data_IF_699642827633
#
_entry.id   IF_699642827633
#
_cell.length_a   1.000
_cell.length_b   1.000
_cell.length_c   1.000
_cell.angle_alpha   90.00
_cell.angle_beta   90.00
_cell.angle_gamma   90.00
#
_symmetry.space_group_name_H-M   'P 1'
#
loop_
_entity.id
_entity.type
_entity.pdbx_description
1 polymer ?
#
# COMPACT_ATOMS: atom_id res chain seq x y z
N UNK A 1 -6.51 -0.27 -0.92
CA UNK A 1 -6.13 -1.19 0.30
C UNK A 1 -4.67 -2.08 -0.73
N UNK A 2 -3.80 -2.53 0.02
CA UNK A 2 -2.29 -3.02 -0.68
C UNK A 2 -2.32 -3.81 -0.04
N UNK A 3 -2.02 -5.31 -0.40
CA UNK A 3 -2.36 -6.67 0.11
C UNK A 3 -1.07 -7.53 -0.48
N UNK A 4 -0.45 -8.62 0.00
CA UNK A 4 0.39 -8.90 -0.53
C UNK A 4 2.06 -9.11 0.57
N UNK A 5 3.07 -10.01 0.04
CA UNK A 5 4.32 -10.92 1.01
C UNK A 5 5.20 -9.41 0.68
N UNK A 6 5.93 -8.90 -0.21
CA UNK A 6 6.79 -8.75 -0.45
C UNK A 6 6.52 -7.41 -1.37
N UNK A 7 7.00 -6.35 -1.16
CA UNK A 7 6.66 -4.93 -1.66
C UNK A 7 5.33 -3.84 -1.36
N UNK A 8 4.54 -4.04 -0.25
CA UNK A 8 3.76 -3.70 -0.08
C UNK A 8 3.86 -2.29 0.12
N UNK A 9 4.84 -1.58 1.02
CA UNK A 9 5.28 -0.58 1.43
C UNK A 9 5.30 0.06 0.61
N UNK A 10 6.12 -0.22 -0.88
CA UNK A 10 6.48 0.16 -2.10
C UNK A 10 5.94 0.47 -2.80
N UNK A 11 4.67 -0.12 -3.69
CA UNK A 11 4.19 -0.02 -4.20
C UNK A 11 2.94 1.30 -3.48
N UNK A 12 2.97 1.18 -1.74
CA UNK A 12 1.91 2.37 -1.30
C UNK A 12 2.63 3.67 -1.84
N UNK A 13 3.56 3.71 -1.12
CA UNK A 13 4.71 5.04 -1.74
C UNK A 13 4.28 5.75 -2.50
N UNK A 14 4.55 4.42 -3.82
CA UNK A 14 4.71 5.16 -5.30
C UNK A 14 3.47 5.53 -5.37
N UNK A 15 2.40 4.98 -5.31
CA UNK A 15 0.72 5.11 -5.71
C UNK A 15 0.57 6.80 -5.12
N UNK A 16 1.02 6.80 -3.37
CA UNK A 16 0.88 8.32 -3.09
C UNK A 16 1.57 8.99 -3.65
N UNK A 17 2.86 8.99 -4.17
CA UNK A 17 3.87 9.70 -4.93
C UNK A 17 3.15 10.70 -6.11
N UNK A 18 2.19 9.65 -6.87
CA UNK A 18 1.56 9.86 -8.07
C UNK A 18 0.50 10.39 -7.77
N UNK A 19 -0.22 10.30 -7.24
CA UNK A 19 -1.57 11.07 -6.40
C UNK A 19 -1.31 12.28 -6.47
N UNK A 20 -0.34 12.45 -4.96
CA UNK A 20 -0.03 13.74 -5.36
C UNK A 20 0.91 14.92 -6.11
N UNK A 21 1.72 14.28 -7.01
CA UNK A 21 2.21 15.17 -7.83
C UNK A 21 1.21 15.05 -9.24
N UNK A 22 -0.06 14.61 -8.95
CA UNK A 22 -1.05 15.35 -9.67
C UNK A 22 -2.16 16.09 -9.14
N UNK A 23 -1.67 16.55 -7.70
CA UNK A 23 -2.19 17.68 -6.93
C UNK A 23 -2.91 17.35 -5.65
N UNK A 24 -3.25 15.39 -5.85
CA UNK A 24 -4.10 14.94 -4.38
C UNK A 24 -3.78 15.38 -3.00
N UNK A 25 -4.71 15.29 -2.31
CA UNK A 25 -4.08 15.56 -0.77
C UNK A 25 -4.33 13.61 -0.70
N UNK A 26 -2.93 13.25 0.15
CA UNK A 26 -3.02 11.86 0.43
C UNK A 26 -2.88 11.53 1.54
N UNK A 27 -3.69 10.25 1.88
CA UNK A 27 -3.48 9.87 3.26
C UNK A 27 -2.34 8.51 2.96
N UNK A 28 -1.44 8.25 3.66
CA UNK A 28 -0.42 6.85 3.21
C UNK A 28 -0.43 6.41 4.71
N UNK A 29 -0.85 5.21 4.80
CA UNK A 29 -0.72 4.38 5.89
C UNK A 29 0.31 2.89 5.51
N UNK A 30 1.66 2.86 5.95
CA UNK A 30 2.32 1.81 5.98
C UNK A 30 2.80 0.94 7.35
N UNK A 31 3.17 -0.05 7.19
CA UNK A 31 3.57 -0.92 8.57
C UNK A 31 4.95 -1.84 7.93
N UNK A 32 5.87 -2.42 8.88
CA UNK A 32 5.93 -1.69 9.84
C UNK A 32 6.59 -0.34 9.87
N UNK A 33 6.90 0.24 11.01
CA UNK A 33 8.09 1.25 11.18
C UNK A 33 9.61 1.53 11.74
N UNK A 34 10.23 1.72 10.84
CA UNK A 34 11.80 1.92 11.24
C UNK A 34 12.32 1.98 12.98
N UNK A 35 11.96 3.52 13.04
CA UNK A 35 12.28 4.75 14.08
C UNK A 35 11.01 4.40 15.05
N UNK A 36 9.99 5.42 14.62
CA UNK A 36 8.55 5.79 15.30
C UNK A 36 7.48 5.58 14.56
N UNK A 37 6.48 4.83 15.86
CA UNK A 37 5.03 4.54 14.80
C UNK A 37 4.64 5.85 14.16
N UNK A 38 4.84 6.95 14.38
CA UNK A 38 4.62 8.22 13.27
C UNK A 38 4.81 8.01 12.04
N UNK A 39 5.67 7.32 11.50
CA UNK A 39 6.31 6.99 10.41
C UNK A 39 4.67 6.08 9.41
N UNK A 40 4.19 5.62 10.48
CA UNK A 40 2.87 4.73 10.14
C UNK A 40 2.02 5.81 9.15
N UNK A 41 1.64 7.02 9.15
CA UNK A 41 0.68 7.95 9.20
C UNK A 41 1.44 9.10 8.20
N UNK A 42 1.00 8.76 7.26
CA UNK A 42 1.56 10.19 6.48
C UNK A 42 0.58 10.91 5.78
N UNK A 43 0.07 12.47 6.05
CA UNK A 43 -0.43 13.37 5.47
C UNK A 43 -0.06 13.70 4.46
N UNK A 44 -0.32 13.52 3.09
CA UNK A 44 0.30 14.29 1.83
C UNK A 44 2.10 14.26 1.62
N UNK A 45 2.66 13.25 2.67
CA UNK A 45 4.02 13.13 2.30
C UNK A 45 5.07 13.36 3.98
N UNK A 46 3.52 13.64 4.62
CA UNK A 46 4.66 14.62 5.65
C UNK A 46 4.01 13.79 7.10
N UNK A 47 4.47 13.32 7.74
CA UNK A 47 4.69 12.61 9.21
C UNK A 47 3.07 12.91 10.06
N UNK A 48 1.94 12.82 10.31
CA UNK A 48 1.26 13.46 11.58
C UNK A 48 2.28 13.91 12.38
N UNK A 49 1.47 15.32 12.71
CA UNK A 49 1.93 16.17 14.10
C UNK A 49 2.15 15.42 15.17
N UNK A 50 3.58 15.80 16.06
CA UNK A 50 3.47 14.91 17.02
C UNK A 50 2.82 15.40 18.58
N UNK A 51 1.97 16.45 18.48
CA UNK A 51 0.68 17.09 19.07
C UNK A 51 -0.59 16.23 18.85
N UNK A 52 -0.50 15.63 17.43
CA UNK A 52 -2.11 15.33 16.87
C UNK A 52 -2.00 13.72 17.55
N UNK A 53 -1.04 13.13 17.79
CA UNK A 53 -1.23 12.04 18.03
C UNK A 53 -1.94 11.55 19.19
N UNK A 54 -1.98 12.61 20.85
CA UNK A 54 -2.75 12.05 21.63
C UNK A 54 -3.87 12.18 21.71
N UNK A 55 -4.37 13.31 20.95
CA UNK A 55 -5.46 13.80 20.78
C UNK A 55 -6.59 12.84 20.08
N UNK A 56 -6.04 12.43 19.01
CA UNK A 56 -5.99 11.14 18.23
C UNK A 56 -6.41 9.60 19.07
N UNK A 57 -5.53 9.47 19.86
CA UNK A 57 -5.40 8.31 20.63
C UNK A 57 -7.05 8.37 21.71
N UNK A 58 -6.60 9.53 22.10
CA UNK A 58 -7.69 9.44 23.65
C UNK A 58 -8.83 9.33 22.77
N UNK A 59 -9.38 9.57 21.96
CA UNK A 59 -10.99 9.21 20.90
C UNK A 59 -10.96 8.17 20.38
N UNK A 60 -10.13 7.41 19.80
CA UNK A 60 -10.04 5.76 19.42
C UNK A 60 -10.38 5.19 20.89
N UNK A 61 -9.41 5.23 21.58
CA UNK A 61 -9.42 4.61 22.78
C UNK A 61 -10.63 4.82 23.57
N UNK A 62 -11.45 5.89 23.77
CA UNK A 62 -12.68 6.16 23.95
C UNK A 62 -13.47 5.45 23.53
N UNK A 63 -13.60 5.25 21.88
CA UNK A 63 -14.61 5.05 20.67
C UNK A 63 -14.06 3.16 20.91
N UNK A 64 -13.18 2.91 21.12
CA UNK A 64 -13.18 1.48 21.15
C UNK A 64 -11.61 1.01 22.20
N UNK A 65 -11.79 0.81 23.35
CA UNK A 65 -10.91 0.15 24.55
C UNK A 65 -10.06 -0.76 24.30
N UNK A 66 -10.80 -1.66 23.61
CA UNK A 66 -10.28 -3.36 23.54
C UNK A 66 -9.49 -3.24 21.96
N UNK A 67 -8.97 -2.70 21.31
CA UNK A 67 -8.62 -2.72 20.03
C UNK A 67 -6.89 -2.87 20.27
N UNK A 68 -6.39 -3.88 19.41
CA UNK A 68 -5.25 -4.26 19.35
C UNK A 68 -4.09 -3.15 18.76
N UNK A 69 -2.58 -3.32 18.96
CA UNK A 69 -1.98 -2.08 18.64
C UNK A 69 -1.96 -2.00 16.78
N UNK A 70 -2.00 -2.72 16.44
CA UNK A 70 -2.30 -2.51 15.14
C UNK A 70 -3.62 -2.07 14.90
N UNK A 71 -4.57 -2.43 15.05
CA UNK A 71 -6.31 -1.95 15.44
C UNK A 71 -6.01 -0.23 15.37
N UNK A 72 -5.38 -0.47 16.35
CA UNK A 72 -5.76 0.84 17.09
C UNK A 72 -4.87 2.03 16.32
N UNK A 73 -3.64 1.53 15.76
CA UNK A 73 -2.51 2.22 15.05
C UNK A 73 -3.87 3.00 13.33
N UNK A 74 -4.35 1.38 13.08
CA UNK A 74 -5.07 1.57 11.82
C UNK A 74 -6.22 2.70 12.08
N UNK A 75 -6.87 2.50 12.82
CA UNK A 75 -8.04 3.13 14.05
C UNK A 75 -7.72 4.69 13.35
N UNK A 76 -6.68 5.13 14.34
CA UNK A 76 -5.85 6.51 14.85
C UNK A 76 -5.46 7.05 13.30
N UNK A 77 -4.90 6.56 12.05
CA UNK A 77 -4.27 6.97 10.93
C UNK A 77 -5.98 7.40 9.95
N UNK A 78 -6.60 6.35 9.71
CA UNK A 78 -8.35 6.67 9.47
C UNK A 78 -8.80 7.93 10.11
N UNK A 79 -8.94 8.23 11.61
CA UNK A 79 -9.69 9.69 12.14
C UNK A 79 -8.38 10.63 11.71
N UNK A 80 -7.29 10.52 11.36
CA UNK A 80 -6.68 11.38 10.80
C UNK A 80 -6.41 11.74 9.79
N UNK A 81 -6.68 11.02 8.84
CA UNK A 81 -7.46 11.25 6.92
C UNK A 81 -8.27 11.60 7.25
N UNK A 82 -9.15 11.58 7.83
CA UNK A 82 -10.70 11.87 8.08
C UNK A 82 -10.45 13.25 8.24
N UNK A 83 -10.11 13.55 9.47
CA UNK A 83 -9.81 15.29 9.49
C UNK A 83 -9.21 16.17 8.86
N UNK A 84 -8.04 15.30 8.10
CA UNK A 84 -7.63 16.22 7.11
C UNK A 84 -7.99 16.40 5.84
N UNK A 85 -9.45 15.66 5.81
CA UNK A 85 -10.10 15.62 4.14
C UNK A 85 -9.24 15.18 3.47
N UNK A 86 -8.72 14.28 3.06
CA UNK A 86 -7.65 13.61 2.03
C UNK A 86 -8.38 13.30 1.18
N UNK A 87 -8.24 13.09 -0.17
CA UNK A 87 -8.98 13.18 -1.19
C UNK A 87 -8.40 11.45 -2.00
N UNK A 88 -7.48 10.92 -1.49
CA UNK A 88 -7.12 9.52 -1.25
C UNK A 88 -6.44 9.11 -0.44
N UNK A 89 -6.71 7.79 0.35
CA UNK A 89 -6.12 7.08 1.52
C UNK A 89 -5.35 5.78 0.74
N UNK A 90 -4.64 5.50 0.83
CA UNK A 90 -3.89 4.36 0.98
C UNK A 90 -2.98 3.73 1.64
N UNK A 91 -3.83 2.21 1.86
CA UNK A 91 -3.34 1.76 3.47
C UNK A 91 -2.80 0.31 3.09
N UNK A 92 -1.91 0.38 3.85
CA UNK A 92 -1.06 -0.86 3.85
C UNK A 92 -1.32 -1.90 4.73
N UNK A 93 -1.49 -2.94 3.87
CA UNK A 93 -1.75 -4.51 4.50
C UNK A 93 -0.67 -4.64 5.90
N UNK A 94 -1.14 -5.07 7.23
CA UNK A 94 -0.08 -5.02 8.11
C UNK A 94 0.33 -7.19 7.83
N UNK A 95 -0.85 -7.71 7.83
CA UNK A 95 -0.65 -9.52 8.24
C UNK A 95 -1.37 -9.85 7.29
N UNK A 96 -1.35 -10.59 6.19
CA UNK A 96 -2.45 -11.70 5.56
C UNK A 96 -3.23 -11.05 4.96
N UNK A 97 -5.14 -10.90 5.11
CA UNK A 97 -5.69 -10.36 4.13
C UNK A 97 -7.03 -10.44 4.77
N UNK A 98 -7.48 -11.53 4.96
CA UNK A 98 -9.17 -12.06 5.49
C UNK A 98 -9.08 -11.19 7.10
N UNK A 99 -8.65 -11.15 8.13
CA UNK A 99 -8.55 -10.39 9.48
C UNK A 99 -7.71 -9.61 9.79
N UNK A 100 -6.99 -8.84 8.85
CA UNK A 100 -6.52 -7.38 8.51
C UNK A 100 -6.82 -6.29 9.06
N UNK A 101 -7.00 -5.64 9.81
CA UNK A 101 -7.27 -4.32 10.46
C UNK A 101 -7.59 -3.25 9.23
N UNK A 102 -7.25 -3.53 8.02
CA UNK A 102 -7.25 -2.33 6.67
C UNK A 102 -8.26 -3.18 6.01
N UNK A 103 -8.55 -4.47 6.09
CA UNK A 103 -10.00 -5.20 5.68
C UNK A 103 -10.95 -4.44 5.96
N UNK A 104 -11.28 -4.41 7.49
CA UNK A 104 -12.40 -3.91 7.60
C UNK A 104 -13.69 -2.21 6.80
N UNK A 105 -12.27 -1.99 6.66
CA UNK A 105 -13.13 -0.80 5.84
C UNK A 105 -13.76 -0.63 4.26
N UNK A 106 -14.37 0.13 3.86
CA UNK A 106 -14.52 0.43 2.24
C UNK A 106 -13.61 0.41 1.63
N UNK A 107 -13.14 -0.33 0.36
CA UNK A 107 -12.10 0.04 -0.53
C UNK A 107 -12.65 0.32 -1.89
N UNK A 108 -11.78 0.97 -2.50
CA UNK A 108 -12.54 1.29 -4.27
C UNK A 108 -11.89 0.49 -5.47
N UNK A 109 -10.45 -0.09 -4.59
CA UNK A 109 -9.50 -1.29 -5.58
C UNK A 109 -8.64 -1.94 -4.09
N UNK A 110 -8.29 -3.14 -4.35
CA UNK A 110 -7.33 -3.80 -3.83
C UNK A 110 -5.90 -4.54 -4.56
N UNK A 111 -5.40 -4.27 -4.06
CA UNK A 111 -4.07 -4.41 -4.57
C UNK A 111 -3.20 -5.76 -4.53
N UNK A 112 -2.37 -6.46 -5.34
CA UNK A 112 -1.76 -7.92 -4.69
C UNK A 112 -0.16 -7.57 -4.78
N UNK A 113 0.50 -7.51 -4.33
CA UNK A 113 2.12 -7.37 -4.90
C UNK A 113 2.08 -8.65 -4.57
N UNK A 114 3.71 -8.84 -5.31
CA UNK A 114 4.11 -10.31 -5.17
C UNK A 114 3.99 -10.98 -3.37
N UNK A 115 2.80 -12.11 -3.77
CA UNK A 115 2.68 -13.11 -2.59
C UNK A 115 4.06 -14.20 -2.66
N UNK A 116 4.38 -14.60 -1.68
CA UNK A 116 5.37 -15.43 -1.17
C UNK A 116 5.13 -15.83 -0.05
N UNK A 117 6.81 -16.77 0.52
CA UNK A 117 6.40 -17.37 2.12
C UNK A 117 6.57 -16.59 2.84
N UNK A 118 6.30 -16.48 4.08
CA UNK A 118 6.35 -14.99 5.30
C UNK A 118 5.18 -15.69 6.20
N UNK A 119 5.42 -15.47 6.83
CA UNK A 119 4.61 -15.53 8.42
C UNK A 119 3.53 -17.03 8.43
N UNK A 120 4.77 -18.32 7.69
CA UNK A 120 3.84 -19.47 7.78
C UNK A 120 2.85 -19.96 9.12
N UNK A 121 3.38 -19.49 10.16
CA UNK A 121 3.28 -20.26 11.46
C UNK A 121 1.64 -19.20 11.69
N UNK A 122 1.59 -18.10 11.35
CA UNK A 122 0.26 -17.62 11.50
C UNK A 122 -0.83 -17.76 10.11
N UNK A 123 -0.42 -17.60 8.94
CA UNK A 123 -0.92 -17.78 7.96
C UNK A 123 -0.86 -19.52 6.79
N UNK A 124 -0.30 -19.94 7.49
CA UNK A 124 -0.12 -21.54 6.98
C UNK A 124 1.19 -21.91 6.10
N UNK A 125 1.59 -23.37 6.42
CA UNK A 125 2.57 -23.76 6.24
C UNK A 125 2.96 -24.12 4.59
N UNK A 126 2.20 -22.96 3.62
CA UNK A 126 2.11 -23.42 2.01
C UNK A 126 1.91 -21.94 1.73
N UNK A 127 2.69 -22.04 0.07
CA UNK A 127 2.37 -20.78 -0.54
C UNK A 127 0.84 -20.41 -0.93
N UNK A 128 0.16 -21.59 -1.29
CA UNK A 128 -1.63 -21.56 -1.01
C UNK A 128 -2.34 -21.22 0.40
N UNK A 129 -1.78 -22.00 1.45
CA UNK A 129 -2.55 -21.40 2.79
C UNK A 129 -2.43 -19.44 2.44
N UNK A 130 -0.94 -19.21 2.47
CA UNK A 130 -0.70 -17.94 2.49
C UNK A 130 -1.48 -17.03 1.50
N UNK A 131 -1.29 -17.51 0.17
CA UNK A 131 -2.45 -17.09 -0.86
C UNK A 131 -4.05 -16.63 -0.71
N UNK A 132 -4.12 -17.57 -0.19
CA UNK A 132 -5.81 -17.81 0.37
C UNK A 132 -5.85 -17.03 0.89
N UNK A 133 -5.66 -16.65 2.39
CA UNK A 133 -5.85 -15.66 3.53
C UNK A 133 -5.78 -14.40 2.69
N UNK A 134 -4.57 -13.81 1.98
CA UNK A 134 -4.31 -12.64 1.17
C UNK A 134 -5.51 -12.41 0.44
N UNK A 135 -6.06 -13.01 -0.30
CA UNK A 135 -7.12 -13.47 -1.02
C UNK A 135 -8.43 -12.83 -0.79
N UNK A 136 -8.85 -12.96 0.79
CA UNK A 136 -10.27 -12.70 1.45
C UNK A 136 -10.28 -11.33 1.72
N UNK A 137 -8.90 -10.30 1.43
CA UNK A 137 -9.15 -8.86 0.78
C UNK A 137 -10.10 -8.40 -0.81
N UNK A 138 -10.27 -9.55 -0.98
CA UNK A 138 -11.34 -8.87 -2.46
C UNK A 138 -12.16 -9.05 -2.24
N UNK A 139 -13.07 -7.66 -2.60
CA UNK A 139 -14.80 -7.71 -2.47
C UNK A 139 -15.42 -7.45 -3.35
N UNK A 140 -16.59 -8.25 -3.04
CA UNK A 140 -17.62 -7.91 -4.41
C UNK A 140 -17.91 -6.82 -4.88
N UNK A 141 -17.47 -6.71 -6.03
CA UNK A 141 -17.83 -5.62 -7.06
C UNK A 141 -16.69 -4.50 -6.92
N UNK A 142 -15.82 -4.73 -6.50
CA UNK A 142 -14.46 -4.24 -6.10
C UNK A 142 -12.94 -4.59 -7.08
N UNK A 143 -12.85 -3.82 -8.29
CA UNK A 143 -11.80 -4.25 -8.78
C UNK A 143 -10.20 -4.62 -8.10
N UNK A 144 -9.56 -5.93 -8.48
CA UNK A 144 -8.17 -6.32 -7.76
C UNK A 144 -7.47 -5.89 -9.00
N UNK A 145 -5.98 -5.80 -8.45
CA UNK A 145 -5.01 -5.27 -9.24
C UNK A 145 -3.77 -6.48 -8.83
N UNK A 146 -3.46 -7.50 -9.28
CA UNK A 146 -2.10 -8.15 -9.11
C UNK A 146 -0.89 -8.11 -9.84
N UNK A 147 0.30 -7.88 -8.89
CA UNK A 147 1.60 -8.00 -9.67
C UNK A 147 1.56 -9.53 -10.48
N UNK A 148 2.80 -9.67 -11.38
CA UNK A 148 3.23 -11.18 -11.39
C UNK A 148 3.12 -12.10 -10.23
N UNK A 149 2.46 -13.30 -10.59
CA UNK A 149 2.43 -14.20 -9.15
C UNK A 149 3.06 -15.37 -9.57
N UNK A 150 3.76 -16.27 -8.74
CA UNK A 150 3.76 -17.85 -8.77
C UNK A 150 2.35 -18.86 -9.18
N UNK A 151 2.57 -19.75 -10.00
CA UNK A 151 1.35 -19.98 -10.67
C UNK A 151 0.46 -20.49 -9.30
N UNK A 152 0.90 -21.28 -8.47
CA UNK A 152 -0.17 -21.32 -7.12
C UNK A 152 -0.89 -20.26 -6.45
N UNK A 153 0.03 -19.09 -6.57
CA UNK A 153 -0.90 -17.58 -5.99
C UNK A 153 -1.76 -17.12 -6.54
N UNK A 154 -1.34 -17.02 -7.81
CA UNK A 154 -2.14 -16.42 -9.18
C UNK A 154 -3.79 -17.60 -9.25
N UNK A 155 -3.41 -18.94 -9.03
CA UNK A 155 -4.39 -19.67 -9.02
C UNK A 155 -5.06 -19.07 -7.99
N UNK A 156 -4.95 -19.04 -6.65
CA UNK A 156 -5.47 -18.67 -5.49
C UNK A 156 -6.79 -17.32 -5.72
N UNK A 157 -5.97 -16.36 -6.27
CA UNK A 157 -6.14 -15.25 -6.47
C UNK A 157 -7.29 -15.08 -7.86
N UNK A 158 -7.55 -16.21 -8.67
CA UNK A 158 -8.64 -16.01 -9.57
C UNK A 158 -9.54 -16.66 -9.32
N UNK A 159 -9.24 -18.16 -8.28
CA UNK A 159 -10.68 -18.58 -7.87
C UNK A 159 -11.58 -17.61 -7.25
N UNK A 160 -10.92 -16.95 -6.03
CA UNK A 160 -11.65 -15.98 -5.20
C UNK A 160 -12.19 -15.13 -5.49
N UNK A 161 -11.27 -14.54 -6.78
CA UNK A 161 -11.97 -13.20 -7.98
C UNK A 161 -13.19 -13.92 -8.33
N UNK A 162 -13.33 -15.32 -8.77
CA UNK A 162 -14.52 -15.63 -9.55
C UNK A 162 -15.51 -15.73 -8.46
N UNK A 163 -15.29 -16.43 -7.28
CA UNK A 163 -16.26 -16.76 -6.13
C UNK A 163 -16.97 -15.42 -5.80
N UNK A 164 -16.30 -14.32 -5.49
CA UNK A 164 -16.73 -13.00 -5.13
C UNK A 164 -17.05 -12.28 -6.39
N UNK A 165 -17.13 -12.29 -7.62
CA UNK A 165 -17.87 -11.98 -8.87
C UNK A 165 -16.74 -10.60 -8.36
N UNK A 166 -15.12 -10.83 -8.47
CA UNK A 166 -14.46 -9.22 -8.49
C UNK A 166 -13.72 -9.40 -9.74
N UNK A 167 -12.59 -8.82 -10.48
CA UNK A 167 -12.48 -8.46 -11.88
C UNK A 167 -10.81 -8.38 -11.81
N UNK A 168 -10.07 -9.22 -11.54
CA UNK A 168 -8.74 -9.58 -11.32
C UNK A 168 -7.94 -8.77 -12.20
N UNK A 169 -6.97 -8.31 -12.23
CA UNK A 169 -6.72 -7.54 -13.44
C UNK A 169 -4.78 -7.07 -13.50
N UNK A 170 -4.74 -8.35 -14.26
CA UNK A 170 -2.75 -8.74 -14.22
C UNK A 170 -2.45 -7.05 -14.40
N UNK A 171 -1.06 -6.85 -14.07
CA UNK A 171 -0.50 -5.24 -14.48
C UNK A 171 0.51 -6.05 -15.21
N UNK A 172 1.62 -7.23 -15.13
CA UNK A 172 2.56 -7.40 -15.88
C UNK A 172 2.76 -7.17 -17.39
N UNK A 173 1.77 -7.11 -18.26
CA UNK A 173 1.95 -6.69 -19.93
C UNK A 173 1.65 -5.47 -19.47
N UNK A 174 0.77 -4.25 -18.74
CA UNK A 174 0.59 -3.18 -19.25
C UNK A 174 1.42 -2.27 -19.62
N UNK A 175 1.55 -0.86 -20.36
CA UNK A 175 2.50 -0.10 -20.46
C UNK A 175 3.27 0.23 -18.84
N UNK A 176 4.52 0.62 -18.59
CA UNK A 176 5.14 1.69 -17.94
C UNK A 176 6.04 2.12 -18.45
N UNK A 177 5.80 3.55 -17.67
CA UNK A 177 7.12 4.58 -18.30
C UNK A 177 8.43 4.31 -18.05
N UNK A 178 8.79 4.48 -19.31
CA UNK A 178 10.69 4.47 -18.86
C UNK A 178 11.69 5.51 -18.09
N UNK A 179 10.64 5.61 -16.87
CA UNK A 179 11.41 6.93 -15.98
C UNK A 179 12.34 6.25 -14.75
N UNK A 180 13.33 7.18 -14.51
CA UNK A 180 13.44 6.69 -13.17
C UNK A 180 12.57 6.43 -11.73
N UNK A 181 12.81 5.58 -10.90
CA UNK A 181 12.22 5.04 -9.83
C UNK A 181 13.17 5.76 -8.80
N UNK A 182 12.23 6.67 -7.60
CA UNK A 182 12.98 7.16 -6.29
C UNK A 182 13.31 5.85 -5.61
N UNK A 183 12.91 4.59 -5.84
CA UNK A 183 13.38 3.82 -4.68
C UNK A 183 13.80 2.40 -5.51
N UNK A 184 15.49 2.03 -5.53
CA UNK A 184 16.33 1.36 -5.97
C UNK A 184 15.64 0.12 -6.08
N UNK A 185 16.35 -0.83 -6.87
CA UNK A 185 16.54 -2.21 -7.19
C UNK A 185 15.23 -2.47 -8.26
N UNK A 186 15.67 -3.85 -9.09
CA UNK A 186 14.91 -4.19 -10.14
C UNK A 186 13.45 -4.44 -10.07
N UNK A 187 12.96 -5.24 -8.32
CA UNK A 187 11.89 -5.42 -8.23
C UNK A 187 11.26 -4.19 -7.59
N UNK A 188 11.71 -3.14 -7.94
CA UNK A 188 10.89 -1.85 -7.71
C UNK A 188 10.25 -1.54 -9.15
N UNK A 189 10.48 -1.84 -10.46
CA UNK A 189 9.51 -1.67 -11.55
C UNK A 189 8.08 -2.33 -11.26
N UNK A 190 8.47 -3.46 -11.13
CA UNK A 190 6.82 -4.25 -10.64
C UNK A 190 6.07 -3.51 -10.11
N UNK A 191 6.33 -2.98 -8.34
CA UNK A 191 5.81 -2.38 -7.54
C UNK A 191 5.18 -1.21 -8.16
N UNK A 192 6.32 -0.29 -9.17
CA UNK A 192 5.64 1.17 -9.66
C UNK A 192 4.39 0.71 -10.50
N UNK A 193 4.79 -0.31 -11.70
CA UNK A 193 3.58 -1.16 -12.32
C UNK A 193 2.49 -1.00 -12.08
N UNK A 194 2.24 -1.86 -10.79
CA UNK A 194 1.01 -2.19 -9.68
C UNK A 194 0.41 -0.83 -9.57
N UNK A 195 1.29 0.08 -9.07
CA UNK A 195 1.00 1.79 -8.58
C UNK A 195 0.37 1.74 -9.68
N UNK A 196 1.08 2.01 -10.81
CA UNK A 196 -0.02 2.85 -11.81
C UNK A 196 -1.02 2.56 -12.42
N UNK A 197 -1.14 1.14 -12.24
CA UNK A 197 -2.16 0.37 -13.59
C UNK A 197 -3.41 0.86 -12.28
N UNK A 198 -3.37 0.71 -11.07
CA UNK A 198 -4.35 1.15 -9.21
C UNK A 198 -4.53 2.90 -9.87
N UNK A 199 -3.69 3.49 -10.19
CA UNK A 199 -3.71 4.94 -10.81
C UNK A 199 -4.26 5.48 -11.65
N UNK A 200 -4.29 4.98 -12.84
CA UNK A 200 -4.80 4.89 -13.89
C UNK A 200 -6.57 4.67 -13.72
N UNK A 201 -6.67 3.40 -13.25
CA UNK A 201 -8.01 3.06 -12.97
C UNK A 201 -9.01 4.25 -11.97
N UNK A 202 -8.02 4.59 -10.96
CA UNK A 202 -8.61 5.62 -9.99
C UNK A 202 -8.81 7.16 -11.17
N UNK A 203 -7.95 7.45 -11.61
CA UNK A 203 -8.09 8.18 -11.84
C UNK A 203 -9.27 8.38 -13.41
N UNK A 204 -9.33 7.76 -13.76
CA UNK A 204 -10.58 7.58 -14.93
C UNK A 204 -11.62 7.46 -13.77
N UNK A 205 -12.01 6.67 -12.78
CA UNK A 205 -13.03 6.59 -12.11
C UNK A 205 -13.62 7.88 -11.68
N UNK A 206 -12.63 8.43 -11.13
CA UNK A 206 -12.62 10.10 -10.34
C UNK A 206 -12.52 11.27 -11.33
N UNK A 207 -12.19 10.95 -12.82
CA UNK A 207 -12.22 12.12 -13.55
C UNK A 207 -11.03 13.22 -13.32
N UNK A 208 -10.11 12.04 -12.44
CA UNK A 208 -8.74 13.30 -12.31
C UNK A 208 -7.48 13.35 -13.09
N UNK A 209 -6.83 14.57 -13.33
CA UNK A 209 -6.01 14.64 -14.50
C UNK A 209 -5.23 13.46 -14.14
N UNK A 210 -4.94 12.77 -15.13
CA UNK A 210 -3.86 11.61 -15.22
C UNK A 210 -2.51 12.31 -16.86
N UNK A 211 -1.77 12.53 -16.50
CA UNK A 211 -0.49 12.85 -17.09
C UNK A 211 0.47 11.86 -17.21
N UNK A 212 1.19 11.15 -17.96
CA UNK A 212 2.40 10.35 -18.04
C UNK A 212 3.27 10.65 -17.58
N UNK A 213 4.04 12.05 -17.62
CA UNK A 213 4.97 13.16 -17.25
C UNK A 213 4.75 13.43 -15.72
N UNK A 214 3.72 13.97 -15.25
CA UNK A 214 3.76 14.04 -13.80
C UNK A 214 3.75 12.57 -12.93
N UNK A 215 2.62 11.41 -13.77
CA UNK A 215 3.07 10.10 -13.17
C UNK A 215 4.91 9.67 -12.93
N UNK A 216 5.42 9.98 -13.80
CA UNK A 216 6.62 9.44 -14.10
C UNK A 216 7.93 10.64 -13.54
N UNK A 217 7.54 11.87 -12.76
CA UNK A 217 7.76 12.61 -11.72
C UNK A 217 7.42 11.91 -10.05
N UNK A 218 5.77 12.10 -9.99
CA UNK A 218 5.87 10.94 -8.69
C UNK A 218 6.38 10.00 -8.40
N UNK A 219 6.56 8.63 -9.32
CA UNK A 219 7.50 7.78 -9.25
C UNK A 219 9.02 8.24 -8.76
N UNK A 220 10.03 9.02 -9.60
CA UNK A 220 11.16 9.76 -9.79
C UNK A 220 11.14 10.16 -7.86
N UNK A 221 9.81 10.65 -7.52
CA UNK A 221 10.06 11.32 -6.31
C UNK A 221 9.87 10.23 -5.17
N UNK A 222 9.35 9.04 -5.05
CA UNK A 222 9.42 8.25 -4.08
C UNK A 222 10.19 8.09 -2.81
N UNK A 223 10.43 7.72 -1.89
CA UNK A 223 11.50 7.70 -0.49
C UNK A 223 11.11 7.11 0.37
N UNK A 224 11.27 5.85 0.58
CA UNK A 224 10.88 4.91 1.89
C UNK A 224 12.13 4.28 2.45
N UNK A 225 12.44 4.97 3.55
CA UNK A 225 13.73 4.73 4.19
C UNK A 225 13.70 2.72 4.60
N UNK A 226 14.85 2.25 4.44
CA UNK A 226 15.01 1.16 4.57
C UNK A 226 14.96 0.20 3.19
N UNK A 227 14.12 0.37 2.25
CA UNK A 227 14.01 -0.07 1.14
C UNK A 227 15.36 0.46 0.23
N UNK A 228 16.55 -0.36 0.07
CA UNK A 228 17.59 -0.63 -0.80
C UNK A 228 17.95 0.82 -1.17
N UNK A 229 17.62 1.69 0.42
CA UNK A 229 18.29 3.41 0.68
C UNK A 229 20.06 3.50 -0.03
N UNK A 230 20.27 4.16 -0.76
CA UNK A 230 21.31 5.15 -0.57
C UNK A 230 21.51 5.74 0.30
N UNK A 231 22.65 5.86 1.26
CA UNK A 231 22.90 6.55 2.01
C UNK A 231 24.57 7.03 1.34
N UNK A 232 24.12 8.56 1.18
CA UNK A 232 25.51 9.10 0.74
C UNK A 232 26.67 9.55 1.85
N UNK A 233 27.67 9.74 1.32
CA UNK A 233 28.96 9.62 1.91
C UNK A 233 28.63 10.79 3.11
N UNK A 234 29.09 10.28 4.25
CA UNK A 234 28.90 11.23 5.48
C UNK A 234 30.03 10.86 6.62
N UNK A 235 30.54 12.28 7.02
CA UNK A 235 31.52 12.22 7.85
C UNK A 235 33.10 11.08 7.54
N UNK A 236 33.46 11.28 6.46
CA UNK A 236 34.22 10.22 5.74
C UNK A 236 34.39 8.98 5.75
N UNK A 237 33.04 8.40 6.14
CA UNK A 237 32.29 6.97 5.80
C UNK A 237 31.93 7.10 4.33
N UNK A 238 32.47 6.19 3.53
CA UNK A 238 31.85 6.00 2.14
C UNK A 238 30.26 5.07 1.86
N UNK A 239 30.08 6.16 0.74
CA UNK A 239 28.34 5.98 0.80
C UNK A 239 28.01 4.17 0.78
N UNK A 240 27.01 4.16 1.31
CA UNK A 240 26.22 2.76 2.14
C UNK A 240 24.90 2.13 0.79
#
# INVERSE_FOLDING_TARGET
QIVGTNGKGSTSTFLSCVARAHGLKVGLYTSPHFVTPRERIRINGTMLPADRWPVLADRVMEAAPNLTYFEFLTALGLLAFAEAGVDLVVMEAGLGGHYDATTAMPVQAVCFTPIGMDHEKILGPTLTDIASDKSQAMRPGVPAFTAPQEAEALDCLLRTAQEKGTELRETATLPFPQSALGLAGPHQRVNARLAIAVWDWLADQHHWPNMPETAAKGLASAHFPGRFQRIPACNGLPPL
#
